data_IF_558638371469
#
_entry.id   IF_558638371469
#
_cell.length_a   1.000
_cell.length_b   1.000
_cell.length_c   1.000
_cell.angle_alpha   90.00
_cell.angle_beta   90.00
_cell.angle_gamma   90.00
#
_symmetry.space_group_name_H-M   'P 1'
#
loop_
_entity.id
_entity.type
_entity.pdbx_description
1 polymer ?
#
# COMPACT_ATOMS: atom_id res chain seq x y z
N UNK A 1 22.49 -10.89 -16.73
CA UNK A 1 21.42 -10.42 -15.92
C UNK A 1 21.01 -9.58 -16.20
N UNK A 2 19.94 -9.01 -15.96
CA UNK A 2 18.50 -7.62 -16.44
C UNK A 2 19.36 -6.55 -15.04
N UNK A 3 19.56 -5.47 -15.83
CA UNK A 3 19.96 -4.15 -14.33
C UNK A 3 18.30 -3.61 -14.58
N UNK A 4 18.17 -2.86 -13.43
CA UNK A 4 17.06 -1.90 -13.41
C UNK A 4 17.35 -0.83 -12.55
N UNK A 5 17.42 0.59 -12.66
CA UNK A 5 17.44 1.96 -12.03
C UNK A 5 17.17 1.22 -11.01
N UNK A 6 16.05 1.02 -10.34
CA UNK A 6 15.67 0.18 -8.94
C UNK A 6 14.56 -0.55 -8.97
N UNK A 7 14.87 -1.80 -7.93
CA UNK A 7 14.19 -2.87 -8.03
C UNK A 7 13.28 -2.56 -6.76
N UNK A 8 11.98 -2.71 -6.49
CA UNK A 8 10.76 -2.52 -5.41
C UNK A 8 10.66 -4.01 -4.78
N UNK A 9 10.90 -3.95 -3.60
CA UNK A 9 10.12 -5.31 -3.22
C UNK A 9 8.73 -5.20 -2.32
N UNK A 10 7.64 -5.52 -2.75
CA UNK A 10 5.96 -5.57 -2.33
C UNK A 10 5.92 -4.85 -3.05
N UNK A 11 4.02 -5.13 -3.80
CA UNK A 11 3.23 -4.44 -4.54
C UNK A 11 1.63 -3.61 -3.75
N UNK A 12 1.89 -3.63 -2.68
CA UNK A 12 0.77 -2.83 -1.73
C UNK A 12 1.23 -1.50 -2.09
N UNK A 13 -0.10 -0.79 -1.33
CA UNK A 13 -0.26 0.77 -1.49
C UNK A 13 1.16 1.52 -1.02
N UNK A 14 2.02 1.23 -0.48
CA UNK A 14 3.32 2.06 -0.59
C UNK A 14 3.88 1.83 -1.74
N UNK A 15 4.41 0.50 -1.97
CA UNK A 15 5.20 0.37 -3.01
C UNK A 15 4.17 0.68 -4.56
N UNK A 16 2.82 0.73 -4.77
CA UNK A 16 2.29 0.58 -5.87
C UNK A 16 2.29 2.21 -5.99
N UNK A 17 2.45 2.98 -5.05
CA UNK A 17 2.61 4.34 -4.84
C UNK A 17 3.85 5.29 -5.43
N UNK A 18 4.96 4.47 -4.59
CA UNK A 18 6.02 4.69 -4.95
C UNK A 18 7.03 4.30 -6.80
N UNK A 19 6.13 3.30 -6.74
CA UNK A 19 6.17 2.73 -7.98
C UNK A 19 5.89 3.76 -9.15
N UNK A 20 4.56 4.26 -9.13
CA UNK A 20 3.80 5.39 -9.93
C UNK A 20 4.78 6.99 -10.09
N UNK A 21 5.22 6.82 -8.85
CA UNK A 21 6.16 8.13 -8.94
C UNK A 21 7.29 8.19 -9.75
N UNK A 22 8.01 7.01 -9.44
CA UNK A 22 9.42 6.66 -10.18
C UNK A 22 9.33 6.69 -11.60
N UNK A 23 8.26 5.56 -11.75
CA UNK A 23 7.89 5.91 -13.55
C UNK A 23 7.13 6.67 -14.08
N UNK A 24 6.94 8.18 -13.05
CA UNK A 24 6.61 9.31 -13.75
C UNK A 24 7.87 10.44 -13.94
N UNK A 25 8.82 9.88 -13.95
CA UNK A 25 10.48 10.39 -14.03
C UNK A 25 11.04 9.41 -14.85
N UNK A 26 10.88 8.16 -15.21
CA UNK A 26 11.27 7.31 -16.45
C UNK A 26 12.62 6.61 -15.95
N UNK A 27 12.64 6.32 -14.62
CA UNK A 27 13.30 5.24 -14.04
C UNK A 27 12.94 4.06 -14.84
N UNK A 28 13.95 3.08 -15.01
CA UNK A 28 13.67 1.81 -15.49
C UNK A 28 13.33 0.95 -13.86
N UNK A 29 12.19 0.28 -13.47
CA UNK A 29 11.55 -0.37 -12.44
C UNK A 29 10.93 -1.44 -12.55
N UNK A 30 11.80 -2.74 -11.62
CA UNK A 30 11.19 -3.78 -11.60
C UNK A 30 10.49 -3.85 -10.23
N UNK A 31 9.29 -4.02 -9.85
CA UNK A 31 8.66 -4.80 -8.84
C UNK A 31 8.55 -5.80 -8.53
N UNK A 32 8.76 -7.01 -7.59
CA UNK A 32 9.00 -7.77 -7.02
C UNK A 32 7.73 -8.03 -6.04
N UNK A 33 6.70 -9.24 -6.06
CA UNK A 33 5.68 -9.49 -5.35
C UNK A 33 5.23 -10.92 -4.74
N UNK A 34 5.74 -11.63 -3.74
CA UNK A 34 5.26 -12.61 -3.29
C UNK A 34 3.72 -13.12 -3.86
N UNK A 35 3.18 -12.26 -3.59
CA UNK A 35 1.65 -12.72 -3.68
C UNK A 35 1.58 -13.12 -5.48
N UNK A 36 0.33 -13.86 -5.86
CA UNK A 36 0.08 -14.29 -7.46
C UNK A 36 -0.71 -12.74 -7.43
N UNK A 37 -1.35 -11.86 -6.67
CA UNK A 37 -2.29 -10.90 -7.27
C UNK A 37 -2.62 -10.05 -5.82
N UNK A 38 -3.49 -8.76 -5.82
CA UNK A 38 -2.96 -7.96 -4.81
C UNK A 38 -4.42 -8.60 -3.58
N UNK A 39 -3.70 -8.27 -2.25
CA UNK A 39 -4.50 -9.07 -1.00
C UNK A 39 -6.19 -8.64 -1.08
N UNK A 40 -6.39 -9.81 -1.07
CA UNK A 40 -7.75 -9.83 -1.55
C UNK A 40 -8.90 -8.39 -0.28
N UNK A 41 -8.48 -8.47 1.57
CA UNK A 41 -9.33 -8.24 2.25
C UNK A 41 -8.40 -6.95 2.66
N UNK A 42 -8.88 -5.49 2.92
CA UNK A 42 -8.81 -4.71 3.42
C UNK A 42 -7.92 -4.39 4.44
N UNK A 43 -6.80 -4.15 4.46
CA UNK A 43 -5.64 -3.80 5.71
C UNK A 43 -5.71 -2.51 6.34
N UNK A 44 -6.32 -0.89 5.46
CA UNK A 44 -6.27 0.15 5.30
C UNK A 44 -7.49 0.57 4.97
N UNK A 45 -8.06 1.29 5.95
CA UNK A 45 -9.73 1.87 5.59
C UNK A 45 -9.76 3.20 5.22
N UNK A 46 -8.59 3.63 5.42
CA UNK A 46 -8.43 5.35 5.39
C UNK A 46 -7.34 6.14 4.88
N UNK A 47 -7.01 7.10 3.79
CA UNK A 47 -5.98 8.23 3.94
C UNK A 47 -6.38 9.49 4.22
N UNK A 48 -5.82 10.61 4.14
CA UNK A 48 -5.50 11.92 4.24
C UNK A 48 -5.93 12.46 2.70
N UNK A 49 -5.75 13.80 2.98
CA UNK A 49 -5.74 14.43 1.95
C UNK A 49 -4.48 14.57 1.46
N UNK A 50 -3.37 14.75 2.00
CA UNK A 50 -2.12 14.56 1.72
C UNK A 50 -1.42 13.72 0.80
N UNK A 51 -2.26 12.18 0.76
CA UNK A 51 -2.22 11.02 0.15
C UNK A 51 -3.24 11.30 -0.83
N UNK A 52 -4.10 12.28 -0.91
CA UNK A 52 -5.17 12.26 -2.14
C UNK A 52 -3.99 13.44 -3.23
N UNK A 53 -3.79 14.47 -2.75
CA UNK A 53 -2.35 14.81 -3.63
C UNK A 53 -1.79 14.07 -4.40
N UNK A 54 -0.73 13.46 -3.66
CA UNK A 54 -0.23 12.30 -4.17
C UNK A 54 -0.86 11.13 -5.37
N UNK A 55 -2.13 10.75 -4.58
CA UNK A 55 -3.24 9.56 -6.15
C UNK A 55 -2.91 11.16 -7.11
N UNK A 56 -3.72 12.23 -7.03
CA UNK A 56 -3.77 13.19 -7.85
C UNK A 56 -2.04 13.37 -8.38
N UNK A 57 -1.68 13.91 -8.24
CA UNK A 57 0.28 13.54 -9.31
C UNK A 57 -0.07 12.52 -9.81
N UNK A 58 -0.11 11.21 -9.45
CA UNK A 58 0.20 10.16 -10.26
C UNK A 58 -1.26 10.13 -11.03
N UNK A 59 -2.52 10.90 -10.88
CA UNK A 59 -3.27 10.50 -12.39
C UNK A 59 -4.45 9.35 -12.23
N UNK A 60 -4.44 8.98 -10.94
CA UNK A 60 -5.55 8.16 -10.59
C UNK A 60 -6.78 8.63 -9.94
N UNK A 61 -6.45 9.85 -9.69
CA UNK A 61 -8.17 10.62 -8.98
C UNK A 61 -9.21 10.20 -9.57
N UNK A 62 -9.25 10.57 -10.69
CA UNK A 62 -10.52 10.88 -11.54
C UNK A 62 -11.26 9.35 -11.74
N UNK A 63 -10.54 7.96 -11.38
CA UNK A 63 -10.39 6.85 -11.41
C UNK A 63 -10.81 6.27 -10.40
N UNK A 64 -10.30 6.72 -9.09
CA UNK A 64 -10.54 6.44 -7.84
C UNK A 64 -11.47 6.89 -6.81
N UNK A 65 -11.83 8.33 -7.00
CA UNK A 65 -12.49 8.84 -6.36
C UNK A 65 -14.58 8.21 -5.85
N UNK A 66 -14.50 7.57 -6.80
CA UNK A 66 -15.91 6.89 -6.89
C UNK A 66 -16.13 5.47 -6.14
N UNK A 67 -14.71 5.34 -5.92
CA UNK A 67 -14.44 4.05 -4.47
C UNK A 67 -14.36 4.61 -3.59
N UNK A 68 -14.31 5.77 -2.78
CA UNK A 68 -14.03 6.54 -2.20
C UNK A 68 -15.22 7.12 -0.95
N UNK A 69 -14.91 7.14 -0.31
CA UNK A 69 -16.64 8.18 0.97
C UNK A 69 -15.50 9.33 1.66
N UNK A 70 -16.36 10.43 1.57
CA UNK A 70 -15.64 11.29 2.88
C UNK A 70 -15.83 10.69 4.55
N UNK A 71 -14.63 10.68 4.71
CA UNK A 71 -14.86 10.41 6.29
C UNK A 71 -15.28 11.01 7.30
N UNK A 72 -16.33 11.31 7.63
CA UNK A 72 -16.60 12.19 8.83
C UNK A 72 -16.19 11.99 10.02
N UNK A 73 -15.49 11.36 10.12
CA UNK A 73 -14.35 11.17 11.75
C UNK A 73 -14.80 9.93 12.23
N UNK A 74 -14.39 9.35 13.72
CA UNK A 74 -14.41 7.84 14.10
C UNK A 74 -15.16 8.37 15.49
N UNK A 75 -16.02 7.50 16.08
CA UNK A 75 -16.45 7.64 17.82
C UNK A 75 -15.68 6.29 18.18
N UNK A 76 -15.24 6.07 18.96
CA UNK A 76 -14.61 5.15 20.43
C UNK A 76 -15.99 4.99 21.36
N UNK A 77 -16.61 3.66 21.46
CA UNK A 77 -17.54 3.88 22.29
C UNK A 77 -16.98 2.10 23.10
N UNK A 78 -17.81 2.31 24.62
CA UNK A 78 -17.54 1.26 25.17
C UNK A 78 -18.55 -0.20 25.02
N UNK A 79 -18.52 -1.39 26.09
CA UNK A 79 -19.33 -2.41 25.56
C UNK A 79 -21.10 -2.15 26.29
N UNK A 80 -21.08 -0.83 26.64
CA UNK A 80 -22.43 -0.13 27.21
C UNK A 80 -23.04 1.35 26.46
N UNK A 81 -22.02 0.89 25.06
CA UNK A 81 -22.41 1.71 24.05
C UNK A 81 -21.76 3.68 24.45
N UNK A 82 -21.64 3.51 25.58
CA UNK A 82 -20.69 5.13 26.10
C UNK A 82 -19.89 5.39 25.28
N UNK A 83 -19.95 6.44 24.30
CA UNK A 83 -18.89 7.18 24.08
C UNK A 83 -17.42 7.77 25.11
N UNK A 84 -16.03 7.17 24.60
CA UNK A 84 -15.05 7.35 24.92
C UNK A 84 -14.49 8.60 24.44
N UNK A 85 -14.45 8.85 23.09
CA UNK A 85 -13.63 9.38 22.19
C UNK A 85 -14.66 9.30 21.31
N UNK A 86 -15.00 11.20 21.04
CA UNK A 86 -15.66 11.70 19.86
C UNK A 86 -14.82 12.52 19.18
N UNK A 87 -14.25 11.89 17.25
CA UNK A 87 -13.28 12.27 17.02
C UNK A 87 -13.67 13.13 15.53
N UNK A 88 -14.48 13.89 15.42
CA UNK A 88 -14.96 14.47 14.18
C UNK A 88 -14.07 14.94 12.79
N UNK A 89 -13.89 14.98 12.27
CA UNK A 89 -13.31 15.52 11.03
C UNK A 89 -14.10 16.78 10.50
N UNK A 90 -12.95 17.83 10.09
CA UNK A 90 -13.44 19.21 9.24
C UNK A 90 -14.42 18.78 8.36
N UNK A 91 -15.40 19.33 7.73
CA UNK A 91 -16.57 19.34 6.79
C UNK A 91 -15.80 20.14 5.61
N UNK A 92 -14.80 20.88 5.62
CA UNK A 92 -14.00 21.64 4.59
C UNK A 92 -12.56 21.22 4.12
N UNK A 93 -12.77 21.85 3.18
CA UNK A 93 -11.54 21.15 2.04
C UNK A 93 -10.59 22.23 2.25
N UNK A 94 -9.48 21.42 3.14
CA UNK A 94 -8.22 22.01 2.98
C UNK A 94 -7.55 22.44 2.03
N UNK A 95 -6.23 22.88 2.51
CA UNK A 95 -5.13 24.15 1.68
C UNK A 95 -4.54 22.80 0.59
N UNK A 96 -4.40 21.85 0.30
CA UNK A 96 -4.07 20.52 -0.12
C UNK A 96 -5.49 20.57 -1.31
N UNK A 97 -6.50 21.01 -1.53
CA UNK A 97 -7.29 21.08 -2.54
C UNK A 97 -8.68 20.07 -2.00
N UNK A 98 -8.30 19.11 -0.86
CA UNK A 98 -8.93 17.81 -0.77
C UNK A 98 -9.79 17.97 0.52
N UNK A 99 -10.61 17.16 0.82
CA UNK A 99 -11.29 16.36 2.47
C UNK A 99 -9.94 15.83 3.28
N UNK A 100 -10.37 16.75 4.64
CA UNK A 100 -8.56 15.90 5.23
C UNK A 100 -9.30 14.38 5.84
N UNK A 101 -9.78 13.81 5.15
CA UNK A 101 -9.85 12.04 5.18
C UNK A 101 -10.83 11.62 4.08
N UNK A 102 -10.61 10.47 3.80
CA UNK A 102 -10.91 9.64 2.79
C UNK A 102 -11.19 8.18 3.39
N UNK A 103 -12.14 7.57 3.78
CA UNK A 103 -12.48 5.85 3.26
C UNK A 103 -12.32 5.35 2.16
N UNK A 104 -12.08 4.08 2.04
CA UNK A 104 -12.22 3.11 0.93
C UNK A 104 -11.50 1.82 0.83
N UNK A 105 -11.83 1.33 -0.29
CA UNK A 105 -12.05 -0.39 -0.02
C UNK A 105 -10.08 -0.57 -0.63
N UNK A 106 -9.67 -1.07 -0.19
CA UNK A 106 -7.57 -0.86 -0.43
C UNK A 106 -7.63 -1.90 -1.53
N UNK A 107 -8.27 -2.86 -2.00
CA UNK A 107 -8.12 -3.99 -2.86
C UNK A 107 -8.57 -2.70 -4.32
N UNK A 108 -9.16 -1.79 -4.30
CA UNK A 108 -9.69 -0.75 -5.62
C UNK A 108 -8.50 0.24 -5.54
N UNK A 109 -8.06 0.34 -4.85
CA UNK A 109 -6.95 1.55 -4.54
C UNK A 109 -6.00 0.94 -5.38
N UNK A 110 -5.51 -0.22 -5.20
CA UNK A 110 -4.48 -1.25 -5.27
C UNK A 110 -4.57 -1.65 -7.12
N UNK A 111 -5.73 -1.76 -7.26
CA UNK A 111 -6.21 -1.63 -8.68
C UNK A 111 -5.92 -0.71 -9.53
N UNK A 112 -6.25 0.44 -8.93
CA UNK A 112 -5.94 0.86 -9.75
C UNK A 112 -4.47 1.93 -9.77
N UNK A 113 -3.65 1.42 -8.87
CA UNK A 113 -2.17 1.98 -9.52
C UNK A 113 -1.68 1.08 -10.34
N UNK A 114 -1.93 -0.38 -9.74
CA UNK A 114 -1.56 -1.64 -10.78
C UNK A 114 -2.01 -1.24 -12.33
N UNK A 115 -3.21 -0.81 -12.68
CA UNK A 115 -3.70 -0.26 -13.56
C UNK A 115 -2.79 1.10 -14.45
N UNK A 116 -2.55 1.86 -13.43
CA UNK A 116 -1.54 3.08 -14.36
C UNK A 116 0.24 2.45 -14.39
N UNK A 117 0.06 1.70 -13.54
CA UNK A 117 1.84 1.13 -13.80
C UNK A 117 2.02 0.57 -15.04
N UNK A 118 1.11 -0.31 -15.85
CA UNK A 118 0.87 -0.89 -17.21
C UNK A 118 1.17 0.11 -17.91
N UNK A 119 0.64 1.31 -17.93
CA UNK A 119 0.80 2.61 -19.00
C UNK A 119 2.42 2.69 -19.37
N UNK A 120 3.44 2.54 -18.11
CA UNK A 120 4.80 2.52 -18.26
C UNK A 120 5.66 1.35 -19.41
N UNK A 121 6.44 2.16 -20.29
CA UNK A 121 7.06 0.79 -20.84
C UNK A 121 8.20 0.26 -19.83
N UNK A 122 8.50 0.95 -19.11
CA UNK A 122 10.14 0.83 -18.13
C UNK A 122 9.57 0.42 -16.97
N UNK A 123 8.43 -0.36 -16.60
CA UNK A 123 7.98 -1.15 -15.47
C UNK A 123 7.71 -2.27 -15.78
N UNK A 124 8.48 -3.12 -15.11
CA UNK A 124 8.21 -4.62 -15.13
C UNK A 124 7.84 -5.12 -13.97
N UNK A 125 6.59 -5.86 -13.62
CA UNK A 125 6.14 -6.33 -12.22
C UNK A 125 6.09 -8.33 -12.33
N UNK A 126 6.68 -8.33 -11.44
CA UNK A 126 6.83 -9.71 -11.50
C UNK A 126 6.49 -10.63 -9.81
N UNK A 127 5.35 -10.99 -10.30
CA UNK A 127 4.32 -11.67 -9.41
C UNK A 127 5.17 -13.12 -8.98
N UNK A 128 4.46 -13.41 -7.58
CA UNK A 128 4.69 -15.31 -7.16
C UNK A 128 6.38 -14.95 -6.93
N UNK A 129 7.25 -13.84 -6.73
CA UNK A 129 8.45 -13.44 -6.51
C UNK A 129 9.27 -13.20 -5.02
N UNK A 130 9.25 -14.68 -4.69
CA UNK A 130 9.40 -14.58 -3.36
C UNK A 130 11.11 -14.46 -3.37
N UNK A 131 11.44 -12.54 -3.06
CA UNK A 131 12.84 -12.31 -2.34
C UNK A 131 13.40 -13.09 -1.55
N UNK A 132 14.72 -13.74 -1.34
CA UNK A 132 15.87 -14.50 -0.53
C UNK A 132 16.92 -14.22 -0.16
N UNK A 133 17.39 -13.21 -0.97
CA UNK A 133 18.84 -12.54 -0.46
C UNK A 133 18.85 -11.21 -1.49
N UNK A 134 19.19 -10.29 -0.48
CA UNK A 134 20.06 -8.99 -0.93
C UNK A 134 21.25 -8.82 -0.44
N UNK A 135 21.84 -8.58 -1.60
CA UNK A 135 23.61 -8.15 -1.02
C UNK A 135 24.00 -6.98 -1.98
N UNK A 136 24.37 -6.30 -0.90
CA UNK A 136 25.27 -4.72 -1.82
C UNK A 136 26.20 -4.39 -2.22
N UNK A 137 26.85 -4.20 -2.84
CA UNK A 137 27.62 -4.19 -4.03
C UNK A 137 28.23 -2.65 -4.05
N UNK A 138 29.57 -2.63 -4.09
CA UNK A 138 29.83 -1.02 -4.24
C UNK A 138 29.16 -0.12 -4.92
N UNK A 139 28.12 -0.43 -6.23
CA UNK A 139 27.37 0.66 -7.33
C UNK A 139 26.48 0.27 -6.98
N UNK A 140 25.97 -1.01 -6.94
CA UNK A 140 24.69 -1.73 -6.90
C UNK A 140 24.13 -2.80 -6.12
N UNK A 141 23.03 -3.07 -6.13
CA UNK A 141 22.59 -4.27 -5.24
C UNK A 141 22.06 -5.45 -6.27
N UNK A 142 22.41 -6.71 -5.50
CA UNK A 142 22.24 -8.12 -6.32
C UNK A 142 21.14 -8.58 -5.18
N UNK A 143 20.02 -9.00 -6.38
CA UNK A 143 18.78 -9.76 -5.68
C UNK A 143 19.00 -11.26 -6.51
N UNK A 144 18.30 -11.95 -5.18
CA UNK A 144 17.96 -13.38 -5.65
C UNK A 144 16.44 -13.50 -5.03
N UNK A 145 15.50 -13.92 -6.05
CA UNK A 145 14.34 -13.95 -5.67
C UNK A 145 14.13 -15.84 -6.37
N UNK A 146 12.95 -16.46 -5.64
CA UNK A 146 12.70 -17.72 -6.16
C UNK A 146 11.01 -17.42 -6.54
N UNK A 147 11.01 -17.64 -8.15
CA UNK A 147 9.13 -18.34 -8.00
C UNK A 147 8.45 -19.33 -7.85
N UNK A 148 7.48 -19.12 -7.11
CA UNK A 148 6.57 -19.69 -6.51
C UNK A 148 6.01 -20.76 -7.25
N UNK A 149 5.72 -20.34 -8.18
CA UNK A 149 4.37 -21.18 -8.78
C UNK A 149 5.52 -22.01 -9.57
N UNK A 150 7.07 -22.28 -9.82
CA UNK A 150 7.60 -23.05 -10.64
C UNK A 150 9.12 -23.35 -9.78
N UNK A 151 9.57 -22.66 -8.85
CA UNK A 151 10.66 -22.58 -7.90
C UNK A 151 11.86 -22.49 -8.90
N UNK A 152 12.06 -21.66 -9.70
CA UNK A 152 12.80 -21.21 -10.59
C UNK A 152 13.47 -19.63 -10.01
N UNK A 153 15.25 -20.02 -10.04
CA UNK A 153 15.87 -18.61 -8.97
C UNK A 153 16.04 -18.39 -10.33
N UNK A 154 16.13 -17.01 -9.74
CA UNK A 154 16.53 -15.46 -10.11
C UNK A 154 17.17 -14.43 -10.38
N UNK A 155 18.35 -14.08 -10.65
CA UNK A 155 19.41 -13.33 -10.31
C UNK A 155 19.88 -11.56 -11.39
N UNK A 156 18.88 -10.51 -10.66
CA UNK A 156 18.89 -9.42 -10.48
C UNK A 156 19.63 -8.39 -9.77
N UNK A 157 19.52 -7.45 -11.03
CA UNK A 157 21.17 -6.18 -10.26
C UNK A 157 20.30 -5.13 -10.39
N UNK A 158 20.47 -3.79 -9.56
CA UNK A 158 19.71 -2.60 -9.69
C UNK A 158 20.82 -1.52 -8.91
N UNK A 159 20.58 -0.63 -8.84
CA UNK A 159 21.67 0.80 -9.00
C UNK A 159 20.93 0.68 -7.39
N UNK A 160 19.39 0.56 -7.18
CA UNK A 160 18.86 0.68 -5.84
C UNK A 160 17.92 -0.50 -5.47
N UNK A 161 17.22 -0.64 -3.86
CA UNK A 161 16.39 -1.52 -4.13
C UNK A 161 15.36 -0.83 -2.30
N UNK A 162 14.32 -0.30 -2.92
CA UNK A 162 13.56 -0.27 -1.85
C UNK A 162 12.70 -1.01 -1.30
N UNK A 163 12.56 -1.33 -0.30
CA UNK A 163 11.50 -2.31 0.35
C UNK A 163 10.05 -1.81 0.71
N UNK A 164 8.91 -2.16 0.33
CA UNK A 164 7.67 -2.04 0.64
C UNK A 164 7.07 -3.25 0.79
N UNK A 165 7.45 -4.15 0.97
CA UNK A 165 7.36 -5.60 1.92
C UNK A 165 6.60 -5.96 3.08
N UNK A 166 6.04 -4.89 3.62
CA UNK A 166 5.06 -5.00 4.68
C UNK A 166 5.90 -5.21 6.02
N UNK A 167 4.91 -5.62 7.37
CA UNK A 167 5.65 -5.68 8.30
C UNK A 167 6.53 -6.85 8.79
N UNK A 168 6.52 -8.13 7.88
CA UNK A 168 7.37 -9.75 7.88
C UNK A 168 8.54 -9.13 6.49
N UNK A 169 9.04 -7.91 6.74
CA UNK A 169 9.89 -7.42 5.83
C UNK A 169 11.21 -8.39 5.62
N UNK A 170 11.72 -8.53 4.95
CA UNK A 170 12.80 -9.53 4.06
C UNK A 170 13.85 -8.64 4.01
N UNK A 171 13.92 -7.49 3.61
CA UNK A 171 14.41 -6.26 3.34
C UNK A 171 14.86 -5.40 4.66
N UNK A 172 14.36 -5.37 5.52
CA UNK A 172 14.31 -5.02 6.79
C UNK A 172 15.44 -5.89 7.51
N UNK A 173 15.52 -7.12 7.50
CA UNK A 173 15.92 -7.96 7.69
C UNK A 173 17.46 -8.40 7.31
N UNK A 174 17.54 -7.99 5.65
CA UNK A 174 18.70 -8.10 5.30
C UNK A 174 19.67 -6.41 5.34
N UNK A 175 18.90 -5.49 5.47
CA UNK A 175 19.75 -4.08 5.90
C UNK A 175 20.04 -4.54 7.47
N UNK A 176 19.67 -5.26 8.27
CA UNK A 176 20.50 -5.43 9.96
C UNK A 176 19.56 -4.68 10.73
N UNK A 177 18.63 -4.66 10.24
CA UNK A 177 17.59 -3.25 11.39
C UNK A 177 16.50 -3.92 11.87
N UNK A 178 16.51 -3.41 13.13
CA UNK A 178 15.17 -4.30 13.99
C UNK A 178 13.53 -3.69 13.80
N UNK A 179 12.43 -4.21 14.49
CA UNK A 179 11.48 -3.48 15.16
C UNK A 179 11.81 -3.74 16.69
N UNK A 180 11.46 -2.10 17.27
CA UNK A 180 11.34 -2.32 18.37
C UNK A 180 10.25 -2.54 19.17
N UNK A 181 9.95 -3.61 20.06
CA UNK A 181 8.71 -4.06 20.34
C UNK A 181 8.94 -3.12 21.77
N UNK A 182 7.47 -2.31 21.65
CA UNK A 182 7.41 -1.21 23.20
C UNK A 182 6.31 -1.53 23.77
N UNK A 183 6.03 -3.15 23.90
CA UNK A 183 5.36 -4.03 25.15
C UNK A 183 4.13 -4.01 25.16
N UNK A 184 3.41 -3.31 23.42
CA UNK A 184 2.10 -3.79 23.12
C UNK A 184 1.88 -4.77 22.55
N UNK A 185 0.96 -5.67 23.55
CA UNK A 185 0.50 -7.09 22.97
C UNK A 185 -1.42 -7.13 22.74
N UNK A 186 -1.96 -5.95 22.95
CA UNK A 186 -3.58 -6.31 23.12
C UNK A 186 -3.84 -6.94 21.56
N UNK A 187 -4.94 -7.60 21.87
CA UNK A 187 -5.24 -8.67 20.73
C UNK A 187 -6.46 -7.45 20.12
N UNK A 188 -6.66 -7.43 18.89
CA UNK A 188 -7.40 -6.64 18.19
C UNK A 188 -8.48 -7.52 17.14
N UNK A 189 -9.94 -7.45 17.11
CA UNK A 189 -10.61 -7.79 16.25
C UNK A 189 -10.98 -7.08 15.31
N UNK A 190 -10.60 -7.01 13.77
CA UNK A 190 -11.04 -5.96 13.30
C UNK A 190 -12.42 -7.28 12.01
N UNK A 191 -13.63 -6.51 11.83
CA UNK A 191 -13.94 -7.05 11.37
C UNK A 191 -14.97 -6.24 10.13
N UNK A 192 -14.76 -6.76 8.70
CA UNK A 192 -15.79 -6.00 7.60
C UNK A 192 -17.01 -7.14 7.63
N UNK A 193 -17.71 -5.62 6.98
CA UNK A 193 -19.38 -6.87 6.92
C UNK A 193 -19.80 -6.10 5.53
N UNK A 194 -20.36 -7.04 4.83
CA UNK A 194 -21.05 -6.80 3.77
C UNK A 194 -22.49 -6.74 4.38
N UNK A 195 -23.08 -5.61 4.12
CA UNK A 195 -24.43 -5.18 4.35
C UNK A 195 -25.61 -6.00 2.89
N UNK A 196 -26.60 -6.88 3.48
CA UNK A 196 -27.62 -7.48 2.52
C UNK A 196 -28.53 -6.72 2.11
N UNK A 197 -29.08 -5.41 2.57
CA UNK A 197 -29.84 -4.31 2.21
C UNK A 197 -29.27 -3.26 2.37
N UNK A 198 -29.33 -2.08 1.63
CA UNK A 198 -29.70 -0.80 2.42
C UNK A 198 -29.87 -0.28 3.54
N UNK A 199 -29.48 -0.35 4.65
CA UNK A 199 -29.70 0.37 6.08
C UNK A 199 -29.34 1.90 5.97
N UNK A 200 -30.54 2.87 5.79
CA UNK A 200 -30.61 3.86 6.00
C UNK A 200 -29.98 5.14 7.39
N UNK A 201 -29.99 4.09 8.87
CA UNK A 201 -29.31 4.52 10.03
C UNK A 201 -28.35 3.42 9.99
N UNK A 202 -27.38 3.75 9.19
CA UNK A 202 -25.73 3.49 10.08
C UNK A 202 -24.87 4.43 9.95
N UNK A 203 -24.40 4.27 11.16
CA UNK A 203 -23.65 5.59 12.09
C UNK A 203 -23.07 6.43 10.51
N UNK A 204 -22.61 7.67 10.82
CA UNK A 204 -22.06 8.50 10.15
C UNK A 204 -20.60 8.50 10.19
N UNK A 205 -20.66 8.24 11.41
CA UNK A 205 -18.70 8.09 11.83
C UNK A 205 -18.51 6.49 12.32
N UNK A 206 -17.54 6.00 11.82
CA UNK A 206 -16.72 4.58 12.47
C UNK A 206 -16.75 4.15 13.91
N UNK A 207 -17.02 3.51 14.40
CA UNK A 207 -17.64 2.97 15.60
C UNK A 207 -16.59 1.97 15.72
#
# INVERSE_FOLDING_TARGET
MKEFDITIVGLGPAGGTLANLLAMHGFSILILDKEKSFYPLPRAVHFDDEIMRVFQTIGITKDFLKYTIINKGTKFVNSKQKVILDWPRPKKITDNGWYPSYRFHQPDLEKQLRKKLKSYKKVLIEQNANVVKITNSKNNVNIKYVNSNNNKIFYIKSKYLVGCDGANSITRTQIKTKMDNLGFTQKWAVVDLILKRNKKNLPDRTI
#
